data_IF_746676250513
#
_entry.id   IF_746676250513
#
_cell.length_a   1.000
_cell.length_b   1.000
_cell.length_c   1.000
_cell.angle_alpha   90.00
_cell.angle_beta   90.00
_cell.angle_gamma   90.00
#
_symmetry.space_group_name_H-M   'P 1'
#
loop_
_entity.id
_entity.type
_entity.pdbx_description
1 polymer ?
2 polymer ?
3 non-polymer ?
4 non-polymer ?
5 non-polymer ?
6 non-polymer ?
7 non-polymer ?
8 water ?
#
# COMPACT_ATOMS: atom_id res chain seq x y z
N UNK A 1 10.45 -5.71 28.99
CA UNK A 1 10.26 -5.46 27.52
C UNK A 1 9.28 -4.26 27.24
N UNK A 2 9.68 -3.37 26.33
CA UNK A 2 8.88 -2.23 25.96
C UNK A 2 8.78 -2.29 24.45
N UNK A 3 7.63 -1.90 23.96
CA UNK A 3 7.35 -2.04 22.53
C UNK A 3 8.23 -1.19 21.62
N UNK A 4 8.81 -0.12 22.16
CA UNK A 4 9.64 0.77 21.36
C UNK A 4 11.00 0.15 21.00
N UNK A 5 11.45 -0.85 21.78
CA UNK A 5 12.72 -1.53 21.51
C UNK A 5 12.50 -2.91 20.98
N UNK A 6 13.03 -3.19 19.79
CA UNK A 6 12.95 -4.54 19.22
C UNK A 6 11.49 -4.99 19.13
N UNK A 7 10.58 -4.04 19.04
CA UNK A 7 9.14 -4.36 18.92
C UNK A 7 8.59 -5.11 20.15
N UNK A 8 9.20 -4.88 21.33
CA UNK A 8 8.88 -5.62 22.52
C UNK A 8 9.06 -7.11 22.39
N UNK A 9 9.83 -7.55 21.39
CA UNK A 9 9.99 -8.96 21.04
C UNK A 9 8.78 -9.59 20.29
N UNK A 10 7.76 -8.78 20.02
CA UNK A 10 6.55 -9.26 19.36
C UNK A 10 6.83 -9.46 17.87
N UNK A 11 6.25 -10.48 17.31
CA UNK A 11 6.33 -10.67 15.85
C UNK A 11 5.54 -9.61 15.12
N UNK A 12 4.39 -9.22 15.65
CA UNK A 12 3.50 -8.22 15.06
C UNK A 12 3.29 -7.05 15.99
N UNK A 13 2.13 -6.91 16.60
CA UNK A 13 1.77 -5.72 17.26
C UNK A 13 2.10 -5.82 18.76
N UNK A 14 2.31 -4.67 19.40
CA UNK A 14 2.80 -4.67 20.84
C UNK A 14 2.12 -3.55 21.58
N UNK A 15 1.56 -3.84 22.77
CA UNK A 15 0.97 -2.84 23.68
C UNK A 15 1.76 -2.86 24.96
N UNK A 16 2.19 -1.66 25.40
CA UNK A 16 2.76 -1.47 26.75
C UNK A 16 1.61 -1.35 27.75
N UNK A 17 1.81 -1.91 28.95
CA UNK A 17 0.80 -1.92 30.01
C UNK A 17 1.48 -1.45 31.29
N UNK A 18 0.68 -1.02 32.26
CA UNK A 18 1.24 -0.46 33.50
C UNK A 18 1.92 -1.61 34.27
N UNK A 19 3.19 -1.38 34.63
CA UNK A 19 4.09 -2.41 35.15
C UNK A 19 5.22 -2.59 34.16
N UNK A 20 6.14 -3.51 34.42
CA UNK A 20 7.01 -4.02 33.36
C UNK A 20 6.16 -5.03 32.53
N UNK A 21 4.99 -4.58 32.01
CA UNK A 21 4.07 -5.49 31.28
C UNK A 21 3.94 -5.12 29.82
N UNK A 22 3.78 -6.15 29.02
CA UNK A 22 3.72 -5.97 27.56
C UNK A 22 2.79 -7.05 27.05
N UNK A 23 1.94 -6.77 26.05
CA UNK A 23 1.14 -7.79 25.48
C UNK A 23 1.36 -7.68 23.97
N UNK A 24 1.68 -8.81 23.36
CA UNK A 24 1.77 -8.86 21.87
C UNK A 24 0.45 -9.23 21.36
N UNK A 25 0.17 -8.82 20.10
CA UNK A 25 -1.06 -9.16 19.51
C UNK A 25 -0.79 -9.50 18.03
N UNK A 26 -1.79 -10.05 17.36
CA UNK A 26 -1.66 -10.45 16.00
C UNK A 26 -2.81 -9.82 15.21
N UNK A 27 -2.53 -9.62 13.94
CA UNK A 27 -3.55 -9.17 12.99
C UNK A 27 -4.64 -10.19 12.87
N UNK A 28 -5.80 -9.75 12.41
CA UNK A 28 -6.85 -10.66 12.07
C UNK A 28 -6.30 -11.71 11.09
N UNK A 29 -6.74 -12.95 11.24
CA UNK A 29 -6.24 -14.02 10.47
C UNK A 29 -4.97 -14.71 11.02
N UNK A 30 -4.60 -14.27 12.21
CA UNK A 30 -3.49 -14.91 12.93
C UNK A 30 -3.91 -15.08 14.37
N UNK A 31 -3.23 -16.01 15.06
CA UNK A 31 -3.36 -16.17 16.50
C UNK A 31 -1.97 -16.15 17.15
N UNK A 32 -1.95 -15.71 18.37
CA UNK A 32 -0.75 -15.62 19.18
C UNK A 32 -0.42 -16.94 19.83
N UNK A 33 0.83 -17.32 19.71
CA UNK A 33 1.26 -18.61 20.27
C UNK A 33 1.53 -18.39 21.75
N UNK A 34 1.77 -19.55 22.38
CA UNK A 34 1.97 -19.59 23.86
C UNK A 34 3.27 -18.93 24.26
N UNK A 35 4.20 -18.69 23.35
CA UNK A 35 5.33 -17.88 23.62
C UNK A 35 5.02 -16.44 23.92
N UNK A 36 3.78 -16.02 23.60
CA UNK A 36 3.35 -14.65 23.80
C UNK A 36 3.85 -13.66 22.77
N UNK A 37 4.60 -14.12 21.77
CA UNK A 37 5.23 -13.23 20.79
C UNK A 37 4.89 -13.62 19.34
N UNK A 38 4.79 -14.90 19.03
CA UNK A 38 4.70 -15.36 17.66
C UNK A 38 3.28 -15.38 17.21
N UNK A 39 3.11 -15.13 15.92
CA UNK A 39 1.79 -15.16 15.31
C UNK A 39 1.72 -16.24 14.25
N UNK A 40 0.65 -17.05 14.22
CA UNK A 40 0.54 -18.11 13.25
C UNK A 40 -0.81 -17.92 12.49
N UNK A 41 -0.79 -18.08 11.19
CA UNK A 41 -2.05 -17.95 10.46
C UNK A 41 -3.14 -18.88 10.92
N UNK A 42 -4.38 -18.38 10.89
CA UNK A 42 -5.54 -19.14 11.23
C UNK A 42 -6.46 -19.34 10.04
N UNK A 43 -6.10 -18.72 8.94
CA UNK A 43 -6.90 -18.80 7.71
C UNK A 43 -5.96 -19.14 6.55
N UNK A 44 -6.54 -19.48 5.40
CA UNK A 44 -5.81 -19.91 4.26
C UNK A 44 -4.95 -18.77 3.66
N UNK A 45 -5.53 -17.57 3.65
CA UNK A 45 -4.92 -16.42 3.00
C UNK A 45 -4.79 -15.27 3.90
N UNK A 46 -3.93 -15.42 4.92
CA UNK A 46 -3.70 -14.31 5.81
C UNK A 46 -3.01 -13.15 5.13
N UNK A 47 -3.25 -11.95 5.62
CA UNK A 47 -2.61 -10.79 5.03
C UNK A 47 -1.12 -10.86 5.08
N UNK A 48 -0.47 -10.30 4.06
CA UNK A 48 0.96 -10.09 4.09
C UNK A 48 1.82 -11.32 3.85
N UNK A 49 1.20 -12.43 3.46
CA UNK A 49 1.93 -13.66 3.13
C UNK A 49 1.70 -13.96 1.65
N UNK A 50 2.73 -14.48 1.00
CA UNK A 50 2.66 -14.75 -0.44
C UNK A 50 2.49 -16.22 -0.66
N UNK A 51 1.27 -16.72 -0.97
CA UNK A 51 0.98 -18.13 -1.01
C UNK A 51 1.95 -18.98 -1.84
N UNK A 52 2.37 -18.48 -3.01
CA UNK A 52 3.21 -19.37 -3.80
C UNK A 52 4.62 -19.51 -3.23
N UNK A 53 5.03 -18.58 -2.35
CA UNK A 53 6.28 -18.68 -1.62
C UNK A 53 6.11 -19.45 -0.32
N UNK A 54 4.98 -19.32 0.37
CA UNK A 54 4.71 -20.06 1.61
C UNK A 54 4.64 -21.56 1.30
N UNK A 55 4.01 -21.91 0.19
CA UNK A 55 4.01 -23.28 -0.33
C UNK A 55 5.40 -23.71 -0.90
N UNK A 56 6.16 -22.78 -1.49
CA UNK A 56 7.58 -23.04 -1.86
C UNK A 56 8.46 -23.45 -0.65
N UNK A 57 8.13 -22.94 0.55
CA UNK A 57 8.87 -23.23 1.81
C UNK A 57 8.18 -24.17 2.83
N UNK A 58 6.99 -24.70 2.51
CA UNK A 58 6.22 -25.58 3.44
C UNK A 58 6.83 -26.99 3.60
N UNK B 1 7.63 1.71 -13.12
CA UNK B 1 8.80 1.39 -12.28
C UNK B 1 10.07 1.42 -13.17
N UNK B 2 11.02 2.25 -12.81
CA UNK B 2 12.34 2.33 -13.48
C UNK B 2 13.34 1.52 -12.70
N UNK B 3 14.03 0.62 -13.41
CA UNK B 3 15.18 -0.04 -12.85
C UNK B 3 14.87 -1.19 -11.88
N UNK B 4 13.67 -1.73 -12.02
CA UNK B 4 13.25 -2.91 -11.20
C UNK B 4 13.27 -4.15 -12.05
N UNK B 5 12.38 -5.07 -11.73
CA UNK B 5 12.28 -6.30 -12.42
C UNK B 5 10.81 -6.69 -12.43
N UNK B 6 10.47 -7.65 -13.25
CA UNK B 6 9.13 -8.22 -13.27
C UNK B 6 8.90 -8.84 -11.89
N UNK B 7 7.74 -8.53 -11.35
CA UNK B 7 7.31 -9.22 -10.13
C UNK B 7 6.79 -10.57 -10.56
N UNK B 8 7.41 -11.67 -10.14
CA UNK B 8 6.89 -12.96 -10.62
C UNK B 8 5.43 -13.12 -10.28
N UNK B 9 4.65 -13.61 -11.25
CA UNK B 9 3.23 -13.69 -11.11
C UNK B 9 2.89 -14.32 -9.73
N UNK B 10 2.03 -13.64 -8.99
CA UNK B 10 1.59 -14.11 -7.67
C UNK B 10 2.46 -13.65 -6.54
N UNK B 11 3.62 -13.02 -6.81
CA UNK B 11 4.44 -12.56 -5.73
C UNK B 11 4.15 -11.14 -5.24
N UNK B 12 3.24 -10.46 -5.93
CA UNK B 12 2.74 -9.14 -5.51
C UNK B 12 1.20 -9.21 -5.43
N UNK B 13 0.64 -10.12 -4.63
CA UNK B 13 -0.76 -10.50 -4.79
C UNK B 13 -1.78 -9.46 -4.25
N UNK B 14 -1.29 -8.47 -3.60
CA UNK B 14 -2.03 -7.31 -3.10
C UNK B 14 -2.13 -6.18 -4.08
N UNK B 15 -1.34 -6.29 -5.20
CA UNK B 15 -1.32 -5.18 -6.16
C UNK B 15 -2.69 -5.07 -6.82
N UNK B 16 -3.13 -3.84 -6.91
CA UNK B 16 -4.39 -3.51 -7.61
C UNK B 16 -4.04 -2.69 -8.86
N UNK B 17 -4.77 -2.93 -9.91
CA UNK B 17 -4.76 -2.04 -11.10
C UNK B 17 -6.12 -1.33 -11.14
N UNK B 18 -6.06 0.00 -11.20
CA UNK B 18 -7.27 0.81 -11.38
C UNK B 18 -7.42 1.25 -12.83
N UNK B 19 -8.60 1.03 -13.36
CA UNK B 19 -8.94 1.37 -14.78
C UNK B 19 -10.07 2.37 -14.77
N UNK B 20 -10.04 3.28 -15.78
CA UNK B 20 -11.18 4.15 -16.03
C UNK B 20 -11.48 4.05 -17.53
N UNK B 21 -12.69 3.64 -17.83
CA UNK B 21 -13.09 3.22 -19.19
C UNK B 21 -12.10 2.26 -19.87
N UNK B 22 -11.58 1.31 -19.09
CA UNK B 22 -10.64 0.32 -19.56
C UNK B 22 -9.17 0.73 -19.63
N UNK B 23 -8.87 2.00 -19.41
CA UNK B 23 -7.56 2.56 -19.53
C UNK B 23 -6.91 2.56 -18.15
N UNK B 24 -5.63 2.26 -18.13
CA UNK B 24 -4.85 2.26 -16.89
C UNK B 24 -4.88 3.66 -16.27
N UNK B 25 -5.28 3.73 -14.99
CA UNK B 25 -5.30 4.96 -14.22
C UNK B 25 -4.16 5.03 -13.19
N UNK B 26 -4.10 4.00 -12.36
CA UNK B 26 -3.21 4.02 -11.18
C UNK B 26 -3.14 2.63 -10.64
N UNK B 27 -2.27 2.47 -9.64
CA UNK B 27 -2.28 1.26 -8.85
C UNK B 27 -3.02 1.48 -7.57
N UNK B 28 -2.97 0.41 -6.79
CA UNK B 28 -3.58 0.44 -5.45
C UNK B 28 -3.11 -0.77 -4.68
N UNK B 29 -3.56 -0.91 -3.44
CA UNK B 29 -3.19 -2.02 -2.59
C UNK B 29 -4.43 -2.59 -1.92
N UNK B 30 -4.59 -3.87 -2.06
CA UNK B 30 -5.72 -4.54 -1.40
C UNK B 30 -5.33 -4.68 0.10
N UNK B 31 -6.22 -4.27 0.98
CA UNK B 31 -5.95 -4.48 2.45
C UNK B 31 -6.97 -5.36 3.12
N UNK B 32 -8.05 -5.68 2.45
CA UNK B 32 -9.08 -6.59 2.91
C UNK B 32 -9.84 -7.02 1.68
N UNK B 33 -10.86 -7.89 1.80
CA UNK B 33 -11.55 -8.30 0.61
C UNK B 33 -12.37 -7.26 -0.11
N UNK B 34 -12.72 -6.17 0.56
CA UNK B 34 -13.48 -5.12 -0.07
C UNK B 34 -12.79 -3.75 -0.09
N UNK B 35 -11.60 -3.63 0.45
CA UNK B 35 -10.93 -2.36 0.62
C UNK B 35 -9.58 -2.28 -0.04
N UNK B 36 -9.45 -1.19 -0.81
CA UNK B 36 -8.25 -0.86 -1.51
C UNK B 36 -7.72 0.46 -1.12
N UNK B 37 -6.41 0.61 -0.91
CA UNK B 37 -5.80 1.89 -0.63
C UNK B 37 -5.05 2.36 -1.89
N UNK B 38 -5.33 3.60 -2.28
CA UNK B 38 -4.63 4.18 -3.41
C UNK B 38 -4.25 5.63 -3.08
N UNK B 39 -3.93 6.46 -4.10
CA UNK B 39 -3.57 7.83 -3.92
C UNK B 39 -4.71 8.74 -4.28
N UNK B 40 -4.99 9.75 -3.45
CA UNK B 40 -6.03 10.71 -3.79
C UNK B 40 -5.90 11.34 -5.15
N UNK B 41 -4.66 11.62 -5.56
CA UNK B 41 -4.41 12.36 -6.81
C UNK B 41 -4.79 11.60 -8.02
N UNK B 42 -4.93 10.27 -7.90
CA UNK B 42 -5.48 9.43 -8.95
C UNK B 42 -6.87 9.84 -9.43
N UNK B 43 -7.64 10.50 -8.58
CA UNK B 43 -9.00 10.83 -8.85
C UNK B 43 -9.25 12.31 -9.19
N UNK B 44 -8.23 13.10 -9.37
CA UNK B 44 -8.42 14.57 -9.54
C UNK B 44 -9.17 14.86 -10.87
N UNK B 45 -9.03 14.00 -11.86
CA UNK B 45 -9.67 14.27 -13.22
C UNK B 45 -10.77 13.31 -13.57
N UNK B 46 -11.32 12.59 -12.61
CA UNK B 46 -12.38 11.68 -12.89
C UNK B 46 -13.67 12.44 -13.17
N UNK B 47 -14.30 12.11 -14.29
CA UNK B 47 -15.59 12.70 -14.67
C UNK B 47 -16.72 11.76 -14.35
N UNK B 48 -16.63 10.52 -14.80
CA UNK B 48 -17.66 9.56 -14.48
C UNK B 48 -17.13 8.53 -13.46
N UNK B 49 -17.53 8.76 -12.22
CA UNK B 49 -17.11 7.99 -11.10
C UNK B 49 -17.57 6.57 -11.25
N UNK B 50 -18.48 6.27 -12.20
CA UNK B 50 -19.09 4.99 -12.32
C UNK B 50 -18.44 4.01 -13.28
N UNK B 51 -17.37 4.45 -13.95
CA UNK B 51 -16.56 3.68 -14.86
C UNK B 51 -15.17 3.32 -14.26
N UNK B 52 -15.04 3.40 -12.95
CA UNK B 52 -13.80 3.02 -12.26
C UNK B 52 -13.86 1.58 -11.90
N UNK B 53 -12.84 0.83 -12.30
CA UNK B 53 -12.74 -0.58 -12.05
C UNK B 53 -11.47 -0.89 -11.35
N UNK B 54 -11.52 -1.79 -10.34
CA UNK B 54 -10.29 -2.31 -9.75
C UNK B 54 -10.09 -3.73 -10.18
N UNK B 55 -8.88 -4.10 -10.55
CA UNK B 55 -8.56 -5.41 -10.93
C UNK B 55 -7.52 -5.96 -9.92
N UNK B 56 -7.82 -7.15 -9.41
CA UNK B 56 -6.97 -7.95 -8.55
C UNK B 56 -6.46 -9.15 -9.37
N UNK B 57 -5.31 -9.71 -8.99
CA UNK B 57 -4.76 -10.87 -9.58
C UNK B 57 -4.16 -10.60 -10.99
N UNK B 58 -3.96 -9.33 -11.30
CA UNK B 58 -3.45 -8.96 -12.65
C UNK B 58 -1.95 -9.16 -12.61
N UNK B 59 -1.41 -9.48 -13.80
CA UNK B 59 0.03 -9.63 -13.94
C UNK B 59 0.46 -9.07 -15.32
N UNK B 60 0.05 -9.81 -16.35
CA UNK B 60 0.42 -9.42 -17.75
C UNK B 60 -0.79 -8.87 -18.41
N UNK B 61 -0.74 -7.57 -18.62
CA UNK B 61 -1.87 -6.83 -19.25
C UNK B 61 -2.24 -7.25 -20.64
N UNK B 62 -1.39 -8.02 -21.25
CA UNK B 62 -1.65 -8.44 -22.64
C UNK B 62 -2.52 -9.64 -22.71
N UNK B 63 -2.79 -10.36 -21.58
CA UNK B 63 -3.47 -11.63 -21.65
C UNK B 63 -4.45 -11.78 -20.52
N UNK B 64 -5.42 -12.62 -20.70
CA UNK B 64 -6.30 -13.05 -19.64
C UNK B 64 -5.88 -14.45 -19.27
N UNK B 65 -5.56 -14.67 -17.99
CA UNK B 65 -5.23 -16.01 -17.56
C UNK B 65 -6.23 -16.64 -16.57
N UNK B 66 -7.26 -15.89 -16.20
CA UNK B 66 -8.28 -16.36 -15.31
C UNK B 66 -8.05 -16.16 -13.85
N UNK B 67 -6.90 -15.65 -13.48
CA UNK B 67 -6.65 -15.27 -12.06
C UNK B 67 -7.08 -13.82 -11.75
N UNK B 68 -7.40 -13.04 -12.79
CA UNK B 68 -7.85 -11.68 -12.57
C UNK B 68 -9.24 -11.65 -12.01
N UNK B 69 -9.51 -10.68 -11.18
CA UNK B 69 -10.83 -10.46 -10.65
C UNK B 69 -11.08 -8.96 -10.67
N UNK B 70 -12.12 -8.56 -11.40
CA UNK B 70 -12.49 -7.19 -11.57
C UNK B 70 -13.66 -6.82 -10.71
N UNK B 71 -13.63 -5.59 -10.15
CA UNK B 71 -14.80 -5.14 -9.38
C UNK B 71 -14.99 -3.68 -9.65
N UNK B 72 -16.22 -3.26 -9.63
CA UNK B 72 -16.53 -1.84 -9.56
C UNK B 72 -16.16 -1.22 -8.26
N UNK B 73 -15.71 0.03 -8.37
CA UNK B 73 -15.40 0.82 -7.18
C UNK B 73 -16.66 1.54 -6.75
N UNK B 74 -17.20 1.18 -5.58
CA UNK B 74 -18.43 1.70 -5.02
C UNK B 74 -18.22 3.02 -4.30
N UNK B 75 -17.03 3.20 -3.70
CA UNK B 75 -16.77 4.43 -2.88
C UNK B 75 -15.32 4.76 -3.05
N UNK B 76 -15.02 6.06 -3.21
CA UNK B 76 -13.69 6.58 -3.21
C UNK B 76 -13.70 7.60 -2.07
N UNK B 77 -12.96 7.31 -1.01
CA UNK B 77 -12.93 8.12 0.20
C UNK B 77 -11.61 8.84 0.30
N UNK B 78 -11.68 10.17 0.36
CA UNK B 78 -10.47 11.01 0.38
C UNK B 78 -10.50 11.91 1.63
N UNK B 79 -9.34 12.12 2.25
CA UNK B 79 -9.32 12.95 3.47
C UNK B 79 -9.70 14.40 3.12
N UNK B 80 -10.46 15.02 4.02
CA UNK B 80 -10.88 16.42 3.87
C UNK B 80 -9.73 17.39 3.65
N UNK B 81 -8.57 17.06 4.17
CA UNK B 81 -7.37 17.84 4.06
C UNK B 81 -6.63 17.79 2.70
N UNK B 82 -6.97 16.81 1.86
CA UNK B 82 -6.39 16.73 0.55
C UNK B 82 -6.98 17.79 -0.37
N UNK B 83 -6.09 18.49 -1.10
CA UNK B 83 -6.49 19.48 -2.06
C UNK B 83 -6.11 19.07 -3.46
N UNK B 84 -7.08 18.91 -4.36
CA UNK B 84 -6.75 18.48 -5.70
C UNK B 84 -5.68 19.37 -6.35
N UNK B 85 -4.72 18.71 -6.98
CA UNK B 85 -3.59 19.37 -7.63
C UNK B 85 -2.43 19.72 -6.75
N UNK B 86 -2.49 19.36 -5.45
CA UNK B 86 -1.40 19.51 -4.53
C UNK B 86 -1.01 18.11 -4.00
N UNK B 87 0.05 18.07 -3.19
CA UNK B 87 0.73 16.82 -2.84
C UNK B 87 0.36 16.25 -1.47
N UNK B 88 -0.04 17.09 -0.53
CA UNK B 88 -0.18 16.58 0.85
C UNK B 88 -1.43 15.71 0.97
N UNK B 89 -1.38 14.78 1.89
CA UNK B 89 -2.54 13.92 2.22
C UNK B 89 -3.00 13.05 1.03
N UNK B 90 -2.05 12.47 0.34
CA UNK B 90 -2.31 11.82 -0.91
C UNK B 90 -2.67 10.35 -0.69
N UNK B 91 -3.89 10.16 -0.25
CA UNK B 91 -4.40 8.81 0.03
C UNK B 91 -5.89 8.76 -0.25
N UNK B 92 -6.30 7.60 -0.70
CA UNK B 92 -7.67 7.32 -0.97
C UNK B 92 -8.01 5.94 -0.49
N UNK B 93 -9.22 5.73 0.04
CA UNK B 93 -9.67 4.40 0.47
C UNK B 93 -10.83 4.06 -0.42
N UNK B 94 -10.74 2.95 -1.11
CA UNK B 94 -11.71 2.54 -2.06
C UNK B 94 -12.45 1.34 -1.54
N UNK B 95 -13.79 1.40 -1.61
CA UNK B 95 -14.66 0.28 -1.27
C UNK B 95 -15.07 -0.41 -2.57
N UNK B 96 -14.83 -1.72 -2.71
CA UNK B 96 -15.26 -2.42 -3.88
C UNK B 96 -16.77 -2.74 -3.78
N UNK B 97 -17.42 -2.92 -4.92
CA UNK B 97 -18.86 -3.19 -4.92
C UNK B 97 -19.18 -4.58 -4.39
N UNK B 98 -18.24 -5.51 -4.55
CA UNK B 98 -18.37 -6.89 -4.06
C UNK B 98 -16.98 -7.35 -3.65
N UNK B 99 -16.86 -8.16 -2.60
CA UNK B 99 -15.53 -8.58 -2.23
C UNK B 99 -14.80 -9.34 -3.34
N UNK B 100 -13.48 -9.20 -3.40
CA UNK B 100 -12.67 -10.17 -4.12
C UNK B 100 -12.66 -11.47 -3.35
N UNK B 101 -12.31 -12.53 -4.05
CA UNK B 101 -12.12 -13.85 -3.48
C UNK B 101 -10.64 -14.06 -3.30
N UNK B 102 -10.22 -14.33 -2.06
CA UNK B 102 -8.82 -14.56 -1.86
C UNK B 102 -8.41 -15.87 -2.51
N UNK B 103 -7.25 -15.84 -3.12
CA UNK B 103 -6.67 -16.98 -3.88
C UNK B 103 -5.19 -16.87 -3.80
N UNK B 104 -4.49 -17.82 -4.41
CA UNK B 104 -3.07 -17.70 -4.42
C UNK B 104 -2.54 -16.38 -5.07
N UNK B 105 -3.40 -15.80 -5.92
CA UNK B 105 -3.01 -14.66 -6.68
C UNK B 105 -3.63 -13.39 -6.19
N UNK B 106 -4.48 -13.47 -5.15
CA UNK B 106 -5.21 -12.30 -4.66
C UNK B 106 -5.18 -12.41 -3.12
N UNK B 107 -4.39 -11.58 -2.49
CA UNK B 107 -4.14 -11.63 -1.04
C UNK B 107 -4.00 -10.18 -0.58
N UNK B 108 -4.59 -9.80 0.54
CA UNK B 108 -4.39 -8.45 1.05
C UNK B 108 -3.00 -8.25 1.69
N UNK B 109 -2.50 -7.05 1.64
CA UNK B 109 -1.36 -6.63 2.37
C UNK B 109 -1.87 -6.20 3.77
N UNK B 110 -1.13 -6.49 4.81
CA UNK B 110 -1.59 -6.10 6.12
C UNK B 110 -1.48 -4.59 6.33
N UNK B 111 -2.53 -3.97 6.79
CA UNK B 111 -2.51 -2.62 7.22
C UNK B 111 -2.04 -2.61 8.69
N UNK B 112 -0.87 -2.10 8.94
CA UNK B 112 -0.30 -2.26 10.31
C UNK B 112 -0.97 -1.32 11.28
N UNK B 113 -0.87 -1.68 12.57
CA UNK B 113 -1.12 -0.67 13.57
C UNK B 113 -0.14 0.48 13.49
N UNK B 114 -0.63 1.67 13.90
CA UNK B 114 0.14 2.92 13.88
C UNK B 114 1.45 2.76 14.65
N UNK B 115 1.33 2.29 15.90
CA UNK B 115 2.57 2.24 16.72
C UNK B 115 3.63 1.34 16.14
N UNK B 116 3.18 0.19 15.68
CA UNK B 116 4.07 -0.76 15.04
C UNK B 116 4.70 -0.14 13.83
N UNK B 117 3.90 0.55 13.06
CA UNK B 117 4.47 1.13 11.83
C UNK B 117 5.48 2.21 12.09
N UNK B 118 5.16 3.03 13.08
CA UNK B 118 6.03 4.14 13.51
C UNK B 118 7.30 3.68 14.22
N UNK B 119 7.15 2.71 15.09
CA UNK B 119 8.25 2.32 15.98
C UNK B 119 9.12 1.25 15.33
N UNK B 120 8.57 0.46 14.41
CA UNK B 120 9.28 -0.67 13.87
C UNK B 120 9.42 -0.60 12.35
N UNK B 121 8.30 -0.55 11.65
CA UNK B 121 8.38 -0.60 10.18
C UNK B 121 9.13 0.56 9.57
N UNK B 122 9.01 1.74 10.14
CA UNK B 122 9.62 2.95 9.63
C UNK B 122 11.13 2.87 9.63
N UNK B 123 11.68 1.94 10.43
CA UNK B 123 13.13 1.68 10.46
C UNK B 123 13.63 0.52 9.67
N UNK B 124 12.76 -0.18 8.94
CA UNK B 124 13.18 -1.20 8.03
C UNK B 124 13.65 -0.45 6.77
N UNK B 125 14.90 -0.68 6.38
CA UNK B 125 15.50 0.17 5.39
C UNK B 125 14.87 0.00 4.01
N UNK B 126 14.75 -1.22 3.55
CA UNK B 126 14.25 -1.47 2.20
C UNK B 126 12.81 -1.93 2.21
N UNK B 127 12.07 -1.55 1.15
CA UNK B 127 10.72 -1.95 0.98
C UNK B 127 10.45 -2.00 -0.52
N UNK B 128 9.40 -2.69 -0.90
CA UNK B 128 9.11 -2.94 -2.32
C UNK B 128 8.05 -2.01 -2.80
N UNK B 129 8.23 -1.46 -3.99
CA UNK B 129 7.25 -0.66 -4.67
C UNK B 129 6.99 -1.31 -6.00
N UNK B 130 5.75 -1.23 -6.48
CA UNK B 130 5.35 -1.99 -7.65
C UNK B 130 4.29 -1.28 -8.46
N UNK B 131 4.22 -1.65 -9.73
CA UNK B 131 3.15 -1.16 -10.60
C UNK B 131 3.45 -1.42 -12.07
N UNK B 132 2.50 -0.97 -12.87
CA UNK B 132 2.57 -1.06 -14.33
C UNK B 132 2.90 0.32 -14.93
N UNK B 133 3.60 1.14 -14.22
CA UNK B 133 3.98 2.47 -14.66
C UNK B 133 5.08 2.42 -15.74
N UNK B 134 5.53 3.61 -16.03
CA UNK B 134 6.59 3.78 -17.03
C UNK B 134 7.87 3.08 -16.60
N UNK B 135 8.47 2.39 -17.60
CA UNK B 135 9.74 1.74 -17.40
C UNK B 135 10.90 2.69 -17.53
N UNK B 136 10.63 3.87 -18.10
CA UNK B 136 11.61 4.96 -18.30
C UNK B 136 10.86 6.23 -18.26
N UNK B 137 11.54 7.27 -17.86
CA UNK B 137 11.03 8.60 -17.94
C UNK B 137 10.76 8.89 -19.43
N UNK B 138 9.58 9.38 -19.69
CA UNK B 138 9.12 9.69 -21.05
C UNK B 138 9.04 8.40 -21.91
N UNK B 139 8.86 7.24 -21.26
CA UNK B 139 8.77 5.95 -21.91
C UNK B 139 7.45 5.26 -21.74
N UNK B 140 7.33 4.12 -22.38
CA UNK B 140 6.11 3.33 -22.38
C UNK B 140 5.92 2.68 -20.97
N UNK B 141 4.69 2.40 -20.66
CA UNK B 141 4.38 1.69 -19.41
C UNK B 141 4.59 0.20 -19.60
N UNK B 142 4.70 -0.49 -18.46
CA UNK B 142 4.94 -1.91 -18.45
C UNK B 142 3.75 -2.75 -18.72
N UNK B 143 3.94 -3.86 -19.44
CA UNK B 143 2.90 -4.84 -19.69
C UNK B 143 2.82 -5.91 -18.53
N UNK B 144 3.97 -6.20 -17.98
CA UNK B 144 4.02 -7.04 -16.79
C UNK B 144 4.30 -6.21 -15.56
N UNK B 145 3.67 -6.65 -14.45
CA UNK B 145 3.86 -5.94 -13.21
C UNK B 145 5.29 -5.90 -12.78
N UNK B 146 5.79 -4.74 -12.44
CA UNK B 146 7.17 -4.56 -12.07
C UNK B 146 7.27 -4.33 -10.56
N UNK B 147 8.46 -4.58 -10.01
CA UNK B 147 8.73 -4.38 -8.60
C UNK B 147 10.15 -3.90 -8.37
N UNK B 148 10.32 -3.02 -7.41
CA UNK B 148 11.61 -2.42 -7.09
C UNK B 148 11.82 -2.35 -5.60
N UNK B 149 13.04 -2.68 -5.19
CA UNK B 149 13.39 -2.50 -3.78
C UNK B 149 14.01 -1.14 -3.59
N UNK B 150 13.47 -0.33 -2.72
CA UNK B 150 13.88 1.06 -2.45
C UNK B 150 14.17 1.30 -0.97
N UNK B 151 15.23 2.06 -0.67
CA UNK B 151 15.54 2.34 0.73
C UNK B 151 14.89 3.64 1.14
N UNK B 152 14.40 3.70 2.36
CA UNK B 152 13.70 4.86 2.90
C UNK B 152 14.69 5.77 3.55
N UNK B 153 14.42 7.03 3.44
CA UNK B 153 15.22 8.06 4.06
C UNK B 153 14.47 8.72 5.17
N UNK B 154 15.15 9.09 6.23
CA UNK B 154 14.57 10.14 7.12
C UNK B 154 14.42 11.42 6.37
N UNK B 155 13.35 12.16 6.63
CA UNK B 155 13.05 13.31 5.81
C UNK B 155 14.16 14.41 5.87
N UNK B 156 14.73 14.61 7.05
CA UNK B 156 15.86 15.57 7.17
C UNK B 156 16.95 15.18 6.17
N UNK B 157 17.26 13.87 6.05
CA UNK B 157 18.26 13.35 5.09
C UNK B 157 17.83 13.49 3.64
N UNK B 158 16.53 13.29 3.38
CA UNK B 158 16.04 13.47 2.03
C UNK B 158 16.24 14.89 1.55
N UNK B 159 15.90 15.83 2.42
CA UNK B 159 16.00 17.25 2.13
C UNK B 159 17.46 17.65 1.90
N UNK B 160 18.36 17.16 2.75
CA UNK B 160 19.82 17.37 2.58
C UNK B 160 20.36 16.76 1.28
N UNK B 161 20.03 15.49 1.03
CA UNK B 161 20.54 14.79 -0.16
C UNK B 161 19.90 15.19 -1.50
N UNK B 162 18.82 15.97 -1.49
CA UNK B 162 18.08 16.36 -2.68
C UNK B 162 18.47 17.73 -3.21
N UNK B 163 18.62 17.84 -4.54
CA UNK B 163 18.79 19.13 -5.22
C UNK B 163 18.85 18.93 -6.73
N UNK B 168 8.78 23.79 -5.91
CA UNK B 168 9.19 22.47 -5.43
C UNK B 168 8.50 22.12 -4.08
N UNK B 169 7.59 21.11 -4.03
CA UNK B 169 6.85 20.91 -2.74
C UNK B 169 7.72 20.48 -1.51
N UNK B 170 7.28 20.84 -0.31
CA UNK B 170 7.87 20.35 0.96
C UNK B 170 7.62 18.82 1.06
N UNK B 171 8.45 18.15 1.84
CA UNK B 171 8.18 16.82 2.29
C UNK B 171 7.57 17.00 3.68
N UNK B 172 6.29 16.70 3.84
CA UNK B 172 5.58 16.96 5.05
C UNK B 172 5.59 15.71 5.87
N UNK B 173 4.96 15.81 7.04
CA UNK B 173 5.00 14.71 8.02
C UNK B 173 4.09 13.57 7.49
N UNK B 174 3.36 13.85 6.39
CA UNK B 174 2.42 12.90 5.79
C UNK B 174 3.04 12.23 4.61
N UNK B 175 4.37 12.35 4.48
CA UNK B 175 5.14 11.80 3.44
C UNK B 175 6.46 11.26 3.92
N UNK B 176 7.09 10.44 3.09
CA UNK B 176 8.49 10.06 3.25
C UNK B 176 9.13 9.82 1.90
N UNK B 177 10.47 10.01 1.85
CA UNK B 177 11.27 9.74 0.68
C UNK B 177 11.79 8.34 0.69
N UNK B 178 11.88 7.74 -0.50
CA UNK B 178 12.53 6.48 -0.66
C UNK B 178 13.06 6.36 -2.07
N UNK B 179 14.15 5.61 -2.22
CA UNK B 179 14.71 5.39 -3.54
C UNK B 179 16.16 5.87 -3.62
N UNK B 180 16.48 6.51 -4.73
CA UNK B 180 17.88 6.76 -5.10
C UNK B 180 17.97 8.07 -5.82
N UNK B 181 19.03 8.81 -5.54
CA UNK B 181 19.25 10.12 -6.14
C UNK B 181 20.12 10.03 -7.41
N UNK B 182 20.51 8.85 -7.82
CA UNK B 182 21.46 8.72 -8.98
C UNK B 182 20.78 8.44 -10.32
N UNK B 183 19.46 8.53 -10.39
CA UNK B 183 18.73 8.41 -11.63
C UNK B 183 18.51 7.00 -12.16
N UNK B 184 18.78 5.99 -11.36
CA UNK B 184 18.73 4.61 -11.84
C UNK B 184 17.40 3.91 -11.61
N UNK B 185 16.77 4.24 -10.48
CA UNK B 185 15.69 3.36 -9.94
C UNK B 185 14.66 4.24 -9.22
N UNK B 186 13.40 4.11 -9.63
CA UNK B 186 12.33 4.86 -9.01
C UNK B 186 11.00 4.24 -9.38
N UNK B 187 9.95 4.67 -8.65
CA UNK B 187 8.60 4.53 -9.18
C UNK B 187 8.30 5.75 -9.98
N UNK B 188 7.31 5.64 -10.85
CA UNK B 188 7.01 6.79 -11.67
C UNK B 188 5.49 7.02 -11.80
N UNK B 189 5.08 8.13 -12.45
CA UNK B 189 3.66 8.54 -12.70
C UNK B 189 2.62 7.46 -12.63
N UNK B 190 2.76 6.45 -13.54
CA UNK B 190 1.75 5.44 -13.68
C UNK B 190 1.71 4.35 -12.59
N UNK B 191 2.66 4.42 -11.70
CA UNK B 191 2.66 3.57 -10.51
C UNK B 191 1.93 4.21 -9.38
N UNK B 192 1.55 5.48 -9.52
CA UNK B 192 0.79 6.23 -8.49
C UNK B 192 -0.28 5.38 -7.91
N UNK B 193 -0.38 5.47 -6.60
CA UNK B 193 -1.37 4.73 -5.86
C UNK B 193 -0.94 3.35 -5.41
N UNK B 194 0.12 2.77 -6.01
CA UNK B 194 0.51 1.47 -5.71
C UNK B 194 1.21 1.38 -4.34
N UNK B 195 1.52 0.15 -3.95
CA UNK B 195 2.09 -0.10 -2.64
C UNK B 195 3.53 0.19 -2.51
N UNK B 196 3.90 0.62 -1.32
CA UNK B 196 5.24 0.54 -0.75
C UNK B 196 5.03 -0.40 0.45
N UNK B 197 5.57 -1.60 0.28
CA UNK B 197 5.35 -2.77 1.15
C UNK B 197 6.64 -3.12 1.88
N UNK B 198 6.48 -3.37 3.18
CA UNK B 198 7.61 -3.51 4.07
C UNK B 198 7.54 -4.81 4.76
N UNK B 199 8.62 -5.60 4.71
CA UNK B 199 8.62 -6.90 5.31
C UNK B 199 9.14 -6.78 6.76
N UNK B 200 8.49 -7.50 7.67
CA UNK B 200 8.99 -7.61 9.04
C UNK B 200 8.63 -8.95 9.57
N UNK B 201 9.65 -9.72 9.95
CA UNK B 201 9.48 -11.04 10.51
C UNK B 201 8.45 -11.94 9.82
N UNK B 202 8.56 -12.03 8.49
CA UNK B 202 7.85 -13.00 7.76
C UNK B 202 6.55 -12.52 7.12
N UNK B 203 6.20 -11.29 7.35
CA UNK B 203 4.88 -10.74 6.93
C UNK B 203 5.13 -9.35 6.35
N UNK B 204 4.35 -9.05 5.30
CA UNK B 204 4.43 -7.78 4.67
C UNK B 204 3.29 -6.81 5.05
N UNK B 205 3.61 -5.55 5.13
CA UNK B 205 2.75 -4.52 5.61
C UNK B 205 2.72 -3.31 4.65
N UNK B 206 1.62 -2.60 4.63
CA UNK B 206 1.56 -1.32 3.91
C UNK B 206 2.11 -0.13 4.66
N UNK B 207 3.22 0.42 4.16
CA UNK B 207 3.82 1.60 4.72
C UNK B 207 3.79 2.87 3.89
N UNK B 208 3.63 2.72 2.58
CA UNK B 208 3.52 3.88 1.77
C UNK B 208 2.71 3.68 0.53
N UNK B 209 2.42 4.80 -0.10
CA UNK B 209 1.66 4.82 -1.35
C UNK B 209 2.50 5.64 -2.34
N UNK B 210 2.71 5.10 -3.54
CA UNK B 210 3.41 5.90 -4.60
C UNK B 210 2.63 7.19 -4.80
N UNK B 211 3.28 8.31 -4.57
CA UNK B 211 2.60 9.61 -4.52
C UNK B 211 3.19 10.62 -5.57
N UNK B 212 4.41 11.06 -5.39
CA UNK B 212 4.94 12.12 -6.26
C UNK B 212 6.45 12.11 -6.37
N UNK B 213 6.92 12.92 -7.31
CA UNK B 213 8.36 13.13 -7.43
C UNK B 213 8.60 14.07 -8.60
N UNK B 214 9.87 14.22 -8.93
CA UNK B 214 10.28 15.06 -10.05
C UNK B 214 10.61 14.08 -11.17
N UNK B 215 9.89 14.20 -12.27
CA UNK B 215 10.20 13.47 -13.46
C UNK B 215 10.06 12.03 -13.13
N UNK B 216 11.14 11.29 -13.31
CA UNK B 216 11.08 9.93 -13.07
C UNK B 216 12.47 9.34 -13.07
N UNK B 217 12.88 8.87 -11.88
CA UNK B 217 14.25 8.55 -11.65
C UNK B 217 15.14 9.72 -12.06
N UNK B 218 14.76 10.93 -11.66
CA UNK B 218 15.52 12.15 -12.01
C UNK B 218 16.68 12.24 -11.08
N UNK B 219 17.90 12.42 -11.60
CA UNK B 219 19.08 12.66 -10.78
C UNK B 219 18.86 13.80 -9.82
N UNK B 220 19.31 13.56 -8.58
CA UNK B 220 19.13 14.48 -7.49
C UNK B 220 17.81 14.42 -6.73
N UNK B 221 16.93 13.45 -7.06
CA UNK B 221 15.55 13.46 -6.49
C UNK B 221 15.14 12.06 -6.16
N UNK B 222 14.47 11.93 -4.98
CA UNK B 222 13.96 10.64 -4.51
C UNK B 222 12.48 10.56 -4.78
N UNK B 223 11.95 9.34 -4.76
CA UNK B 223 10.50 9.17 -4.80
C UNK B 223 9.89 9.64 -3.51
N UNK B 224 8.67 10.15 -3.59
CA UNK B 224 7.97 10.59 -2.42
C UNK B 224 6.68 9.77 -2.29
N UNK B 225 6.45 9.33 -1.07
CA UNK B 225 5.42 8.31 -0.76
C UNK B 225 4.53 8.86 0.36
N UNK B 226 3.24 8.59 0.30
CA UNK B 226 2.41 8.92 1.40
C UNK B 226 2.75 8.06 2.58
N UNK B 227 2.86 8.67 3.74
CA UNK B 227 3.22 7.99 5.00
C UNK B 227 1.95 7.41 5.62
N UNK B 228 1.71 6.18 5.26
CA UNK B 228 0.43 5.55 5.60
C UNK B 228 0.20 5.42 7.13
N UNK B 229 1.25 5.41 7.90
CA UNK B 229 1.13 5.31 9.35
C UNK B 229 0.28 6.49 9.92
N UNK B 230 0.26 7.64 9.24
CA UNK B 230 -0.48 8.80 9.67
C UNK B 230 -1.99 8.59 9.55
N UNK B 231 -2.36 7.57 8.76
CA UNK B 231 -3.76 7.34 8.35
C UNK B 231 -4.41 6.09 8.87
N UNK B 232 -3.73 5.36 9.75
CA UNK B 232 -4.26 4.04 10.14
C UNK B 232 -5.61 4.17 10.81
N UNK B 233 -5.70 5.06 11.79
CA UNK B 233 -6.96 5.25 12.52
C UNK B 233 -8.06 5.84 11.64
N UNK B 234 -7.68 6.68 10.68
CA UNK B 234 -8.63 7.22 9.72
C UNK B 234 -9.23 6.12 8.85
N UNK B 235 -8.33 5.26 8.33
CA UNK B 235 -8.73 4.13 7.52
C UNK B 235 -9.59 3.16 8.29
N UNK B 236 -9.13 2.80 9.51
CA UNK B 236 -9.89 1.82 10.28
C UNK B 236 -11.28 2.29 10.58
N UNK B 237 -11.41 3.54 10.96
CA UNK B 237 -12.73 4.05 11.20
C UNK B 237 -13.62 3.96 9.97
N UNK B 238 -13.09 4.37 8.83
CA UNK B 238 -13.89 4.33 7.62
C UNK B 238 -14.27 2.92 7.21
N UNK B 239 -13.39 1.97 7.48
CA UNK B 239 -13.74 0.56 7.16
C UNK B 239 -14.85 -0.03 7.99
N UNK B 240 -15.12 0.59 9.12
CA UNK B 240 -16.25 0.19 10.00
C UNK B 240 -17.54 0.94 9.66
N UNK B 241 -17.48 1.86 8.72
CA UNK B 241 -18.62 2.74 8.38
C UNK B 241 -19.47 2.15 7.31
N UNK B 242 -20.76 2.46 7.38
CA UNK B 242 -21.62 2.17 6.29
C UNK B 242 -21.36 2.96 5.02
N UNK B 243 -21.51 2.30 3.86
CA UNK B 243 -21.40 3.05 2.62
C UNK B 243 -22.49 4.14 2.53
N UNK B 244 -22.17 5.16 1.75
CA UNK B 244 -23.02 6.32 1.55
C UNK B 244 -23.28 6.42 0.06
N UNK B 245 -24.51 6.85 -0.34
CA UNK B 245 -24.71 7.03 -1.72
C UNK B 245 -23.74 8.06 -2.29
N UNK B 246 -23.38 7.84 -3.54
CA UNK B 246 -22.47 8.71 -4.26
C UNK B 246 -21.03 8.26 -4.07
N UNK B 247 -20.33 8.03 -5.16
CA UNK B 247 -19.01 7.36 -5.13
C UNK B 247 -18.00 8.14 -4.30
N UNK B 248 -17.81 9.40 -4.63
CA UNK B 248 -16.83 10.18 -3.90
C UNK B 248 -17.35 10.55 -2.55
N UNK B 249 -16.52 10.33 -1.52
CA UNK B 249 -16.77 10.77 -0.16
C UNK B 249 -15.57 11.48 0.40
N UNK B 250 -15.73 12.71 0.83
CA UNK B 250 -14.71 13.36 1.52
C UNK B 250 -14.98 13.17 2.98
N UNK B 251 -14.01 12.67 3.71
CA UNK B 251 -14.17 12.31 5.12
C UNK B 251 -13.20 13.13 5.93
N UNK B 252 -13.62 13.67 7.08
CA UNK B 252 -12.74 14.44 7.92
C UNK B 252 -11.46 13.72 8.30
N UNK B 253 -10.38 14.48 8.21
CA UNK B 253 -9.12 14.06 8.70
C UNK B 253 -8.59 15.18 9.62
N UNK B 254 -8.11 14.85 10.81
CA UNK B 254 -7.96 13.50 11.30
C UNK B 254 -9.28 12.76 11.62
X LIG C 1 -5.16 -22.51 8.05
X LIG D 1 5.89 -14.22 2.23
X LIG D 1 4.84 -15.08 2.61
X LIG D 1 6.52 -13.74 3.52
X LIG D 1 5.67 -12.71 4.05
X LIG D 1 7.92 -13.33 3.17
X LIG D 1 7.95 -12.98 1.77
X LIG E 1 -3.92 -11.73 19.71
X LIG E 1 -4.09 -10.74 18.78
X LIG E 1 -4.35 -13.00 19.01
X LIG E 1 -5.59 -12.93 18.29
X LIG E 1 -4.53 -13.90 20.20
X LIG E 1 -4.48 -15.19 19.64
X LIG F 1 -3.64 -10.73 -17.24
X LIG G 1 -21.57 4.66 10.16
X LIG H 1 -21.84 9.21 -7.83
X LIG I 1 11.40 10.85 9.51
X LIG I 1 11.14 9.45 9.87
X LIG I 1 10.38 11.69 10.17
X LIG I 1 12.77 11.16 10.00
X LIG I 1 11.37 11.06 8.06
X LIG J 1 3.10 13.46 -9.94
X LIG J 1 -0.03 13.06 -12.96
X LIG J 1 6.97 9.65 -8.77
X LIG J 1 8.24 9.21 -8.41
X LIG J 1 4.05 14.47 -10.27
X LIG J 1 2.19 13.60 -8.88
X LIG J 1 4.44 10.54 -9.55
X LIG J 1 -0.99 13.66 -11.94
X LIG J 1 4.60 9.55 -8.54
X LIG J 1 2.26 14.82 -8.15
X LIG J 1 9.25 10.66 -9.90
X LIG J 1 0.08 13.99 -14.22
X LIG J 1 8.02 11.16 -10.34
X LIG J 1 1.63 12.18 -11.37
X LIG J 1 1.32 13.01 -12.39
X LIG J 1 3.02 12.17 -10.79
X LIG J 1 3.16 10.98 -9.91
X LIG J 1 6.82 10.63 -9.78
X LIG J 1 9.33 9.70 -9.00
X LIG J 1 0.72 11.46 -10.97
X LIG J 1 5.82 9.12 -8.14
X LIG J 1 5.57 11.08 -10.14
X LIG J 1 4.12 15.67 -9.57
X LIG J 1 2.26 13.95 -13.06
X LIG J 1 8.42 8.29 -7.42
X LIG J 1 4.91 14.29 -11.30
X LIG J 1 3.23 15.83 -8.52
X LIG J 1 1.46 15.08 -7.06
X LIG J 1 1.60 14.27 -14.44
X LIG J 1 -2.36 13.37 -12.03
X LIG J 1 -0.52 14.52 -10.93
X LIG J 1 0.40 14.15 -6.77
X LIG J 1 0.05 14.29 -5.29
X LIG J 1 -3.26 13.93 -11.12
X LIG J 1 -1.43 15.09 -10.04
X LIG J 1 -2.79 14.79 -10.15
#
# INVERSE_FOLDING_TARGET
LICVNENGGCEQYCSDHTGTKRSCRCHEGYSLLADGVSCTPTVEYPCGKIPILEKRNASKPQGR
IVGGKVCPKGECPWQVLLLVNGAQLCGGTLINTIWVVSAAHCFDKIKNWRNLIAVLGEHDLSEHDGDEQSRRVAQVIIPSTYVPGTTNHDIALLRLHQPVVLTDHVVPLCLPERTFSERTLAFVRFSLVSGWGQLLDRGATALELMVLNVPRLMTQDCLQQSRKVGDSPNITEYMFCAGYSDGSKDSCKGDSGGPHATHYRGTWYLTGIVSWGQGCATVGHFGVYTRVSQYIEWLQKLMRSEPRPGVLLRAPFP
CL CL
GOL C1 O1 C2 O2 C3 O3
GOL C1 O1 C2 O2 C3 O3
CA CA
CL CL
CL CL
SO4 S O1 O2 O3 O4
7Z1 C4 C5 C7 C8 C10 C13 C15 C17 C21 C22 C24 C26 C28 C1 N2 C3 N6 C9 N11 O12 C14 C16 C18 C19 N20 F23 C25 O27 C29 C30 C31 C32 C33 C34 C35 C36
#
